data_IF_499106061302
#
_entry.id   IF_499106061302
#
_cell.length_a   1.000
_cell.length_b   1.000
_cell.length_c   1.000
_cell.angle_alpha   90.00
_cell.angle_beta   90.00
_cell.angle_gamma   90.00
#
_symmetry.space_group_name_H-M   'P 1'
#
loop_
_entity.id
_entity.type
_entity.pdbx_description
1 polymer ?
#
# COMPACT_ATOMS: atom_id res chain seq x y z
N UNK A 1 17.37 31.86 -5.28
CA UNK A 1 16.23 32.43 -5.66
C UNK A 1 16.88 31.59 -6.75
N UNK A 2 16.05 30.28 -7.40
CA UNK A 2 16.25 29.58 -8.15
C UNK A 2 15.61 28.31 -8.44
N UNK A 3 14.63 28.44 -8.92
CA UNK A 3 13.26 27.11 -9.11
C UNK A 3 12.48 27.89 -10.32
N UNK A 4 12.72 27.89 -11.50
CA UNK A 4 11.59 28.52 -12.19
C UNK A 4 11.95 27.98 -13.96
N UNK A 5 13.33 26.83 -13.95
CA UNK A 5 13.95 27.05 -15.52
C UNK A 5 13.69 25.54 -15.89
N UNK A 6 13.35 24.52 -14.97
CA UNK A 6 13.59 23.33 -15.54
C UNK A 6 11.72 22.93 -16.46
N UNK A 7 11.25 23.58 -16.25
CA UNK A 7 9.26 23.39 -16.46
C UNK A 7 9.81 24.03 -18.26
N UNK A 8 10.35 24.83 -18.48
CA UNK A 8 10.27 25.34 -19.78
C UNK A 8 11.31 24.66 -20.64
N UNK A 9 12.07 23.97 -20.34
CA UNK A 9 13.09 22.94 -21.46
C UNK A 9 12.38 22.03 -21.43
N UNK A 10 11.34 21.28 -20.55
CA UNK A 10 10.45 20.20 -21.18
C UNK A 10 9.43 20.30 -22.19
N UNK A 11 8.76 21.63 -21.85
CA UNK A 11 8.04 22.41 -23.09
C UNK A 11 8.55 22.55 -24.46
N UNK A 12 9.76 23.03 -24.70
CA UNK A 12 10.21 23.29 -25.57
C UNK A 12 11.27 22.01 -26.43
N UNK A 13 11.42 20.99 -25.46
CA UNK A 13 12.02 19.92 -26.20
C UNK A 13 10.81 19.08 -26.81
N UNK A 14 9.28 19.32 -26.52
CA UNK A 14 8.30 18.60 -27.05
C UNK A 14 8.02 19.04 -28.33
N UNK A 15 7.75 19.99 -28.55
CA UNK A 15 7.75 21.48 -29.35
C UNK A 15 8.80 21.08 -30.69
N UNK A 16 10.23 20.81 -30.46
CA UNK A 16 11.01 20.50 -30.94
C UNK A 16 11.46 19.11 -31.56
N UNK A 17 10.54 17.95 -30.99
CA UNK A 17 9.93 16.67 -31.41
C UNK A 17 9.30 16.80 -32.42
N UNK A 18 7.77 17.61 -32.46
CA UNK A 18 6.73 17.85 -33.24
C UNK A 18 7.17 18.15 -34.86
N UNK A 19 8.30 19.15 -34.64
CA UNK A 19 8.87 19.74 -35.96
C UNK A 19 9.79 18.88 -36.59
N UNK A 20 10.39 18.10 -36.35
CA UNK A 20 10.95 17.22 -37.02
C UNK A 20 10.75 16.39 -37.55
N UNK A 21 9.31 15.49 -37.23
CA UNK A 21 8.55 14.13 -37.22
C UNK A 21 7.10 14.39 -37.08
N UNK A 22 6.78 14.94 -37.99
CA UNK A 22 5.54 14.98 -38.31
C UNK A 22 4.48 14.44 -37.44
N UNK A 23 2.98 14.86 -37.33
CA UNK A 23 2.03 14.32 -36.30
C UNK A 23 1.57 12.71 -36.42
N UNK A 24 1.79 11.96 -38.04
CA UNK A 24 1.57 10.63 -38.27
C UNK A 24 3.02 9.64 -37.55
N UNK A 25 3.84 10.01 -36.86
CA UNK A 25 4.78 9.32 -36.48
C UNK A 25 4.67 9.25 -35.06
N UNK A 26 3.98 9.76 -34.23
CA UNK A 26 3.85 10.16 -33.13
C UNK A 26 2.42 8.88 -32.58
N UNK A 27 1.38 8.70 -33.75
CA UNK A 27 0.14 8.18 -33.32
C UNK A 27 0.66 6.20 -33.05
N UNK A 28 2.04 5.96 -33.96
CA UNK A 28 2.27 4.60 -34.10
C UNK A 28 3.75 4.48 -33.06
N UNK A 29 4.48 5.62 -32.34
CA UNK A 29 4.99 5.20 -31.47
C UNK A 29 4.86 5.27 -30.52
N UNK A 30 3.53 6.28 -30.14
CA UNK A 30 2.72 6.59 -28.69
C UNK A 30 2.13 5.94 -28.59
N UNK A 31 1.77 4.72 -29.20
CA UNK A 31 0.71 3.05 -29.20
C UNK A 31 1.90 1.90 -28.91
N UNK A 32 2.83 1.92 -29.36
CA UNK A 32 3.60 1.28 -29.18
C UNK A 32 4.86 1.77 -27.67
N UNK A 33 4.62 2.87 -27.16
CA UNK A 33 5.45 3.28 -25.99
C UNK A 33 4.42 2.86 -24.66
N UNK A 34 3.31 1.88 -24.86
CA UNK A 34 2.61 2.26 -23.84
C UNK A 34 2.43 0.68 -23.26
N UNK A 35 3.49 -0.57 -24.58
CA UNK A 35 3.00 -1.70 -24.48
C UNK A 35 4.66 -2.35 -23.41
N UNK A 36 5.62 -1.38 -22.81
CA UNK A 36 6.52 -1.40 -22.00
C UNK A 36 6.71 -1.32 -21.03
N UNK A 37 5.34 -0.64 -20.20
CA UNK A 37 5.23 -0.04 -18.93
C UNK A 37 5.11 -0.92 -18.28
N UNK A 38 6.04 -1.51 -17.73
CA UNK A 38 6.49 -1.57 -16.60
C UNK A 38 6.40 -0.37 -15.37
N UNK A 39 5.22 -0.14 -15.28
CA UNK A 39 4.91 0.69 -13.96
C UNK A 39 5.18 0.69 -12.94
N UNK A 40 6.21 0.79 -12.55
CA UNK A 40 6.80 1.10 -10.89
C UNK A 40 6.40 2.80 -11.18
N UNK A 41 4.81 2.63 -10.17
CA UNK A 41 4.37 4.09 -10.00
C UNK A 41 5.20 3.95 -8.78
N UNK A 42 5.95 4.98 -8.31
CA UNK A 42 6.67 4.91 -6.97
C UNK A 42 5.61 6.30 -6.13
N UNK A 43 4.86 6.29 -6.22
CA UNK A 43 3.88 7.41 -5.30
C UNK A 43 2.81 7.78 -6.12
N UNK A 44 1.40 7.51 -5.59
CA UNK A 44 0.23 7.92 -6.36
C UNK A 44 -0.73 8.52 -5.28
N UNK A 45 -0.46 9.54 -5.22
CA UNK A 45 -0.88 10.61 -4.51
C UNK A 45 -2.57 10.78 -4.40
N UNK A 46 -3.11 9.76 -3.93
CA UNK A 46 -4.75 9.74 -4.07
C UNK A 46 -5.17 10.84 -3.34
N UNK A 47 -4.76 12.02 -3.13
CA UNK A 47 -5.69 13.61 -3.27
C UNK A 47 -6.40 13.34 -4.09
N UNK A 48 -5.66 13.53 -5.34
CA UNK A 48 -6.30 13.79 -6.33
C UNK A 48 -6.65 12.46 -7.85
N UNK A 49 -6.83 11.27 -7.03
CA UNK A 49 -7.19 10.28 -7.92
C UNK A 49 -7.91 9.02 -7.21
N UNK A 50 -8.84 9.10 -7.54
CA UNK A 50 -10.54 7.91 -7.04
C UNK A 50 -9.55 6.82 -7.00
N UNK A 51 -9.73 5.56 -6.15
CA UNK A 51 -9.36 4.48 -6.14
C UNK A 51 -9.72 3.75 -7.10
N UNK A 52 -10.73 3.95 -7.74
CA UNK A 52 -11.89 3.09 -8.96
C UNK A 52 -10.70 3.10 -10.06
N UNK A 53 -9.92 4.40 -10.02
CA UNK A 53 -8.93 4.57 -11.39
C UNK A 53 -8.01 3.81 -11.12
N UNK A 54 -7.66 3.00 -9.78
CA UNK A 54 -6.76 1.86 -9.75
C UNK A 54 -6.97 0.75 -10.70
N UNK A 55 -8.17 0.54 -11.23
CA UNK A 55 -8.55 -0.67 -12.06
C UNK A 55 -7.79 -0.75 -13.45
N UNK A 56 -7.76 0.64 -14.28
CA UNK A 56 -6.78 1.02 -15.14
C UNK A 56 -4.91 0.31 -15.41
N UNK A 57 -4.66 0.15 -14.13
CA UNK A 57 -3.28 0.01 -13.84
C UNK A 57 -3.18 -1.79 -13.43
N UNK A 58 -3.12 -2.27 -14.94
CA UNK A 58 -3.18 -3.73 -15.21
C UNK A 58 -1.89 -4.37 -14.00
N UNK A 59 -0.75 -3.78 -14.27
CA UNK A 59 0.67 -4.40 -14.24
C UNK A 59 1.50 -2.99 -12.74
N UNK A 60 0.33 -3.02 -12.61
CA UNK A 60 0.87 -1.77 -10.74
C UNK A 60 1.59 -2.78 -9.97
N UNK A 61 2.79 -2.77 -9.39
CA UNK A 61 3.46 -3.80 -8.63
C UNK A 61 3.88 -3.28 -6.87
N UNK A 62 3.74 -1.99 -7.16
CA UNK A 62 3.90 -0.95 -6.10
C UNK A 62 3.01 0.13 -5.57
N UNK A 63 2.23 0.50 -4.67
CA UNK A 63 1.17 1.29 -3.94
C UNK A 63 1.14 1.73 -2.87
N UNK A 64 1.53 3.14 -2.32
CA UNK A 64 2.00 4.02 -1.39
C UNK A 64 1.09 4.85 -1.15
N UNK A 65 0.48 4.38 0.22
CA UNK A 65 -0.74 5.22 0.12
C UNK A 65 -0.82 5.92 1.52
N UNK A 66 0.82 6.19 2.16
CA UNK A 66 1.08 7.37 3.13
C UNK A 66 0.39 8.28 3.40
N UNK A 67 -0.16 8.94 4.72
CA UNK A 67 -0.46 10.01 5.59
C UNK A 67 -1.75 10.42 4.43
N UNK A 68 -2.60 9.31 4.29
CA UNK A 68 -3.89 9.72 4.20
C UNK A 68 -4.57 9.57 5.07
N UNK A 69 -6.40 9.82 4.78
CA UNK A 69 -7.42 9.56 5.64
C UNK A 69 -8.12 8.47 5.85
N UNK A 70 -7.42 7.49 5.14
CA UNK A 70 -8.23 6.01 4.74
C UNK A 70 -8.67 5.42 6.07
N UNK A 71 -10.03 5.38 5.84
CA UNK A 71 -10.59 4.35 7.31
C UNK A 71 -11.02 2.82 6.58
N UNK A 72 -11.60 1.95 7.22
CA UNK A 72 -12.06 0.65 7.15
C UNK A 72 -12.91 0.67 5.85
N UNK A 73 -13.44 1.88 4.98
CA UNK A 73 -13.92 1.75 3.80
C UNK A 73 -12.69 1.97 2.59
N UNK A 74 -11.55 1.50 2.78
CA UNK A 74 -11.04 1.30 1.93
C UNK A 74 -10.95 0.49 1.16
N UNK A 75 -11.27 0.55 -0.05
CA UNK A 75 -11.46 -0.56 -1.48
C UNK A 75 -10.56 -0.43 -2.43
N UNK A 76 -9.59 -1.29 -2.62
CA UNK A 76 -8.40 -1.71 -3.47
C UNK A 76 -9.37 -2.56 -4.66
N UNK A 77 -9.24 -1.96 -5.89
CA UNK A 77 -9.78 -3.14 -7.08
C UNK A 77 -9.11 -4.29 -7.19
N UNK A 78 -8.83 -5.73 -7.77
CA UNK A 78 -8.42 -6.50 -8.31
C UNK A 78 -6.75 -6.12 -8.56
N UNK A 79 -5.71 -6.48 -8.11
CA UNK A 79 -4.40 -5.60 -8.50
C UNK A 79 -3.41 -7.02 -8.45
N UNK A 80 -3.64 -7.93 -9.00
CA UNK A 80 -3.14 -9.08 -9.58
C UNK A 80 -1.44 -9.36 -8.98
N UNK A 81 -0.78 -7.84 -9.75
CA UNK A 81 0.63 -7.81 -9.60
C UNK A 81 1.32 -7.13 -8.50
N UNK A 82 0.61 -6.58 -7.70
CA UNK A 82 0.98 -5.56 -6.86
C UNK A 82 1.35 -6.77 -5.82
N UNK A 83 3.47 -6.21 -5.29
CA UNK A 83 3.98 -7.05 -4.27
C UNK A 83 3.69 -5.84 -3.20
N UNK A 84 3.67 -4.38 -3.30
CA UNK A 84 4.12 -3.77 -2.15
C UNK A 84 3.16 -2.87 -2.30
N UNK A 85 2.51 -2.80 -0.55
CA UNK A 85 1.24 -1.69 -0.06
C UNK A 85 2.20 -1.10 1.11
N UNK A 86 1.83 0.20 1.18
CA UNK A 86 1.84 1.15 2.38
C UNK A 86 0.89 2.22 2.31
N UNK A 87 0.69 1.94 3.57
CA UNK A 87 -0.74 2.66 4.28
C UNK A 87 -0.57 3.13 5.52
N UNK A 88 0.78 3.71 5.77
CA UNK A 88 1.41 4.46 7.26
C UNK A 88 0.66 5.82 7.35
N UNK A 89 0.26 5.46 8.51
CA UNK A 89 -0.50 7.04 9.39
C UNK A 89 -1.96 7.00 8.13
N UNK A 90 -2.68 6.33 8.54
CA UNK A 90 -4.10 6.47 7.77
C UNK A 90 -4.81 6.20 9.41
N UNK A 91 -6.28 6.03 9.28
CA UNK A 91 -7.12 5.83 10.31
C UNK A 91 -7.87 4.49 10.43
N UNK A 92 -6.92 3.45 9.91
CA UNK A 92 -7.97 2.02 9.93
C UNK A 92 -7.57 1.37 10.97
N UNK A 93 -8.88 1.10 11.76
CA UNK A 93 -9.22 0.64 12.69
C UNK A 93 -9.82 -1.12 12.88
N UNK A 94 -10.09 -1.41 11.82
CA UNK A 94 -10.34 -2.62 11.95
C UNK A 94 -9.67 -3.67 10.95
N UNK A 95 -8.79 -4.17 11.77
CA UNK A 95 -7.35 -5.28 11.31
C UNK A 95 -7.55 -6.05 10.18
N UNK A 96 -8.42 -6.95 10.62
CA UNK A 96 -9.30 -8.34 9.87
C UNK A 96 -9.88 -8.12 8.30
N UNK A 97 -10.98 -6.98 8.69
CA UNK A 97 -11.64 -6.48 7.52
C UNK A 97 -10.76 -6.32 6.06
N UNK A 98 -9.67 -5.66 6.72
CA UNK A 98 -8.49 -4.63 5.86
C UNK A 98 -7.93 -6.07 5.00
N UNK A 99 -7.46 -7.00 6.21
CA UNK A 99 -6.75 -8.11 5.38
C UNK A 99 -7.39 -9.12 4.63
N UNK A 100 -8.49 -9.75 4.82
CA UNK A 100 -9.59 -10.45 4.45
C UNK A 100 -9.65 -10.16 2.73
N UNK A 101 -9.92 -8.18 2.95
CA UNK A 101 -10.03 -7.42 1.76
C UNK A 101 -8.66 -7.87 0.86
N UNK A 102 -7.64 -7.35 1.55
CA UNK A 102 -6.70 -7.72 0.79
C UNK A 102 -5.98 -9.16 0.00
N UNK A 103 -6.40 -10.13 0.88
CA UNK A 103 -6.32 -11.41 0.33
C UNK A 103 -6.99 -12.02 -1.04
N UNK A 104 -8.50 -11.17 -0.96
CA UNK A 104 -9.03 -11.23 -2.18
C UNK A 104 -8.38 -10.83 -3.33
N UNK A 105 -7.95 -9.40 -3.10
CA UNK A 105 -8.05 -8.43 -4.47
C UNK A 105 -6.31 -8.44 -4.60
N UNK A 106 -5.04 -8.70 -3.88
CA UNK A 106 -3.68 -8.53 -3.88
C UNK A 106 -3.32 -9.89 -3.75
N UNK A 107 -3.75 -10.57 -4.51
CA UNK A 107 -3.10 -11.97 -3.96
C UNK A 107 -1.34 -12.41 -4.29
N UNK A 108 -0.76 -11.37 -4.78
CA UNK A 108 1.03 -11.54 -4.90
C UNK A 108 1.40 -10.66 -3.82
N UNK A 109 0.70 -10.21 -2.98
CA UNK A 109 1.43 -9.41 -1.65
C UNK A 109 2.73 -9.80 -0.80
N UNK A 110 3.77 -8.62 -1.06
CA UNK A 110 4.76 -9.18 -0.25
C UNK A 110 5.62 -8.56 0.64
N UNK A 111 5.49 -7.05 0.67
CA UNK A 111 5.08 -6.03 1.43
C UNK A 111 4.07 -5.38 1.60
N UNK A 112 4.07 -5.17 3.22
CA UNK A 112 2.67 -4.65 3.74
C UNK A 112 3.16 -3.48 4.74
N UNK A 113 2.91 -2.73 4.46
CA UNK A 113 2.89 -1.95 6.28
C UNK A 113 2.02 -0.74 6.41
N UNK A 114 1.40 -0.93 7.49
CA UNK A 114 0.78 -0.22 8.52
C UNK A 114 0.82 0.72 9.63
N UNK A 115 1.85 1.08 9.90
CA UNK A 115 2.56 2.22 11.09
C UNK A 115 1.61 3.40 10.94
N UNK A 116 1.34 3.65 12.42
CA UNK A 116 0.80 4.82 12.36
C UNK A 116 -0.69 4.72 12.70
N UNK A 117 -1.64 3.26 12.01
CA UNK A 117 -2.81 3.53 12.12
C UNK A 117 -3.20 2.82 13.38
N UNK A 118 -4.76 3.15 13.86
CA UNK A 118 -5.57 2.59 14.64
C UNK A 118 -5.08 1.14 15.44
N UNK A 119 -5.46 0.49 14.16
CA UNK A 119 -5.64 -0.92 13.39
C UNK A 119 -3.83 -1.49 14.17
N UNK A 120 -2.41 -1.07 14.12
CA UNK A 120 -1.31 -1.21 14.25
C UNK A 120 -1.28 -0.70 15.43
N UNK A 121 -0.41 -1.41 16.36
CA UNK A 121 -0.40 -1.26 18.01
C UNK A 121 1.25 -0.44 17.64
N UNK A 122 0.77 0.53 18.49
CA UNK A 122 2.14 1.80 18.11
C UNK A 122 3.15 1.57 19.06
N UNK A 123 4.51 1.10 18.19
CA UNK A 123 5.70 0.64 19.46
C UNK A 123 6.45 1.89 19.96
N UNK A 124 5.61 2.98 19.44
CA UNK A 124 6.64 4.28 20.27
C UNK A 124 5.47 4.83 21.60
N UNK A 125 4.73 3.96 22.07
CA UNK A 125 3.75 4.98 22.94
C UNK A 125 4.04 3.93 24.60
N UNK A 126 4.40 3.04 24.99
CA UNK A 126 4.40 2.24 26.05
C UNK A 126 5.52 0.94 26.10
N UNK A 127 6.58 1.00 26.61
CA UNK A 127 7.71 0.18 26.28
C UNK A 127 7.65 -1.43 26.96
N UNK A 128 6.87 -1.70 27.84
CA UNK A 128 6.82 -2.81 28.60
C UNK A 128 5.54 -3.46 28.29
N UNK A 129 4.38 -3.00 27.70
CA UNK A 129 3.58 -4.21 27.55
C UNK A 129 3.69 -4.02 26.03
N UNK A 130 3.70 -3.25 25.16
CA UNK A 130 3.39 -3.20 23.59
C UNK A 130 4.23 -4.26 22.57
N UNK A 131 5.26 -5.21 23.54
CA UNK A 131 5.78 -6.28 22.58
C UNK A 131 4.97 -7.61 21.92
N UNK A 132 4.44 -7.86 23.48
CA UNK A 132 3.56 -9.09 22.99
C UNK A 132 2.26 -8.68 22.38
N UNK A 133 1.78 -7.43 22.36
CA UNK A 133 0.61 -6.69 21.59
C UNK A 133 1.37 -6.55 20.28
N UNK A 134 2.01 -6.11 19.82
CA UNK A 134 2.59 -6.24 18.41
C UNK A 134 3.06 -7.59 17.71
N UNK A 135 3.26 -8.30 18.54
CA UNK A 135 3.95 -10.01 18.53
C UNK A 135 2.87 -10.67 18.12
N UNK A 136 1.50 -10.20 18.94
CA UNK A 136 0.20 -10.90 18.48
C UNK A 136 -0.54 -10.76 17.27
N UNK A 137 -0.46 -8.82 17.00
CA UNK A 137 -0.45 -8.36 15.90
C UNK A 137 0.17 -9.03 14.26
N UNK A 138 1.97 -8.87 14.56
CA UNK A 138 2.26 -9.57 13.68
C UNK A 138 1.89 -11.32 13.19
N UNK A 139 1.41 -11.61 13.95
CA UNK A 139 1.05 -13.73 13.76
C UNK A 139 -0.36 -13.19 13.39
N UNK A 140 -0.87 -12.52 13.87
CA UNK A 140 -2.52 -11.91 13.37
C UNK A 140 -2.35 -12.45 11.59
N UNK A 141 -1.55 -10.78 11.01
CA UNK A 141 -1.42 -10.79 9.97
C UNK A 141 -0.46 -11.64 9.00
N UNK A 142 0.30 -12.37 9.62
CA UNK A 142 1.20 -13.33 8.52
C UNK A 142 -0.25 -14.24 8.41
N UNK A 143 -0.72 -14.78 9.40
CA UNK A 143 -2.13 -15.73 9.48
C UNK A 143 -2.87 -15.83 8.07
N UNK A 144 -3.06 -14.33 8.05
CA UNK A 144 -4.27 -14.31 7.15
C UNK A 144 -3.34 -13.47 5.77
N UNK A 145 -2.42 -13.01 5.29
CA UNK A 145 -1.48 -13.25 4.73
C UNK A 145 0.18 -13.55 4.25
N UNK A 146 -0.16 -14.85 4.05
CA UNK A 146 0.78 -16.13 4.53
C UNK A 146 2.24 -16.08 3.18
N UNK A 147 1.57 -14.97 2.09
CA UNK A 147 2.80 -14.55 1.20
C UNK A 147 3.93 -13.76 1.85
N UNK A 148 3.74 -13.05 2.98
CA UNK A 148 4.57 -11.94 3.25
C UNK A 148 5.89 -11.84 3.24
N UNK A 149 7.00 -11.34 2.80
CA UNK A 149 8.23 -11.31 3.31
C UNK A 149 8.57 -10.26 4.02
N UNK A 150 7.45 -8.72 4.19
CA UNK A 150 8.23 -8.12 4.99
C UNK A 150 6.60 -7.42 5.57
N UNK A 151 6.58 -7.00 7.03
CA UNK A 151 5.57 -6.56 7.48
C UNK A 151 6.04 -5.38 8.12
N UNK A 152 5.88 -4.16 8.39
CA UNK A 152 5.89 -3.12 8.74
C UNK A 152 7.68 -2.36 8.26
N UNK A 153 8.43 -2.32 8.85
CA UNK A 153 9.79 -2.48 9.38
C UNK A 153 10.75 -3.22 9.18
N UNK A 154 9.88 -4.65 9.15
CA UNK A 154 10.80 -6.01 9.93
C UNK A 154 10.53 -7.10 8.86
N UNK A 155 11.63 -7.79 8.20
CA UNK A 155 11.13 -8.65 7.07
C UNK A 155 10.68 -10.12 8.26
N UNK A 156 9.87 -10.38 7.37
CA UNK A 156 9.45 -12.10 7.86
C UNK A 156 10.29 -13.30 8.18
N UNK A 157 10.71 -13.76 9.12
CA UNK A 157 11.54 -14.84 9.64
C UNK A 157 10.77 -16.02 9.51
N UNK A 158 11.11 -17.45 9.30
CA UNK A 158 10.47 -18.80 9.05
C UNK A 158 9.78 -19.06 10.72
N UNK A 159 10.83 -19.15 11.35
CA UNK A 159 9.87 -18.76 12.61
C UNK A 159 8.61 -18.28 13.36
N UNK A 160 8.52 -17.06 12.71
CA UNK A 160 7.18 -16.44 12.75
C UNK A 160 5.94 -17.09 12.13
N UNK A 161 6.48 -17.02 10.72
CA UNK A 161 5.59 -18.24 9.74
C UNK A 161 5.05 -19.38 10.21
N UNK A 162 6.04 -20.45 11.06
CA UNK A 162 5.44 -21.15 12.09
C UNK A 162 4.84 -21.22 12.88
N UNK A 163 4.96 -20.18 13.87
CA UNK A 163 3.47 -19.32 14.84
C UNK A 163 2.57 -19.24 14.23
N UNK A 164 2.37 -17.99 12.90
CA UNK A 164 1.64 -17.77 12.58
C UNK A 164 0.63 -18.83 11.85
N UNK A 165 0.82 -19.94 11.55
CA UNK A 165 0.45 -20.96 10.92
C UNK A 165 -0.38 -21.93 12.34
N UNK A 166 0.40 -22.08 13.54
CA UNK A 166 0.09 -22.52 14.86
C UNK A 166 -1.12 -21.97 15.12
N UNK A 167 -0.73 -20.76 15.88
CA UNK A 167 -1.54 -20.18 16.70
C UNK A 167 -1.99 -18.69 15.90
N UNK A 168 -1.57 -18.14 14.64
CA UNK A 168 -2.10 -16.40 14.17
C UNK A 168 -3.38 -16.26 14.64
N UNK A 169 -4.47 -17.57 14.60
CA UNK A 169 -5.67 -17.78 14.10
C UNK A 169 -6.62 -17.19 15.54
N UNK A 170 -5.83 -17.22 16.64
CA UNK A 170 -6.19 -17.17 18.01
C UNK A 170 -5.55 -15.54 18.25
N UNK A 171 -4.66 -15.20 17.60
CA UNK A 171 -3.98 -13.62 17.91
C UNK A 171 -4.78 -13.01 17.88
N UNK A 172 -6.40 -13.00 17.27
CA UNK A 172 -7.01 -11.23 16.87
C UNK A 172 -7.03 -10.98 18.33
N UNK A 173 -6.27 -9.41 18.05
CA UNK A 173 -6.17 -8.13 19.01
C UNK A 173 -8.12 -8.30 19.39
N UNK A 174 -8.88 -8.32 19.80
CA UNK A 174 -9.95 -7.23 20.21
C UNK A 174 -9.66 -6.48 21.45
N UNK A 175 -9.35 -5.24 20.82
CA UNK A 175 -9.73 -4.30 21.97
C UNK A 175 -11.05 -4.13 22.68
N UNK A 176 -11.42 -4.23 24.05
CA UNK A 176 -12.67 -3.52 24.81
C UNK A 176 -13.29 -2.63 24.41
N UNK A 177 -13.96 -2.60 23.81
CA UNK A 177 -15.08 -1.36 23.57
C UNK A 177 -15.35 -0.83 24.78
N UNK A 178 -14.59 0.77 25.19
CA UNK A 178 -14.74 1.32 26.37
C UNK A 178 -15.86 1.13 26.73
N UNK A 179 -16.18 0.55 28.34
CA UNK A 179 -17.67 0.38 28.31
C UNK A 179 -17.75 2.30 28.96
N UNK A 180 -18.73 2.67 28.57
CA UNK A 180 -19.68 3.84 29.02
C UNK A 180 -19.87 3.59 30.31
N UNK A 181 -18.80 4.75 31.03
CA UNK A 181 -19.39 4.37 32.50
C UNK A 181 -20.58 5.51 32.74
N UNK A 182 -21.27 4.91 32.88
CA UNK A 182 -22.91 4.91 33.02
C UNK A 182 -22.40 6.25 34.35
N UNK A 183 -24.30 7.44 33.74
CA UNK A 183 -24.00 8.43 34.67
C UNK A 183 -24.10 7.81 36.22
#
# INVERSE_FOLDING_TARGET
MEKETTSSLASLLLHLLFIFWGTSFLLQGFLSFEQDLCMTVKMLDLRMMSLEGLKTFSYLEELILDNNLLGNDLLLPRLPHLHTLTLNKNQITELESLLDHLAEVVPSLQYLSLLGNVACPNELVCKEKDEDDYQRYRYFVLHKLTNLKFLDTRKVTRREREEALVRGAFMKVVKPKDAKVGE
#
